data_IF_484638896370
#
_entry.id   IF_484638896370
#
_cell.length_a   1.000
_cell.length_b   1.000
_cell.length_c   1.000
_cell.angle_alpha   90.00
_cell.angle_beta   90.00
_cell.angle_gamma   90.00
#
_symmetry.space_group_name_H-M   'P 1'
#
loop_
_entity.id
_entity.type
_entity.pdbx_description
1 polymer ?
#
# COMPACT_ATOMS: atom_id res chain seq x y z
N UNK A 1 8.73 -3.67 -20.13
CA UNK A 1 7.63 -3.23 -20.17
C UNK A 1 7.77 -2.40 -21.44
N UNK A 2 6.82 -3.14 -22.42
CA UNK A 2 6.53 -2.42 -24.04
C UNK A 2 5.43 -1.85 -24.08
N UNK A 3 4.88 -0.64 -24.96
CA UNK A 3 3.38 -0.08 -25.18
C UNK A 3 3.02 0.05 -24.17
N UNK A 4 3.72 0.84 -23.40
CA UNK A 4 3.11 1.35 -21.80
C UNK A 4 2.39 2.48 -22.22
N UNK A 5 0.87 2.60 -22.13
CA UNK A 5 -0.07 3.38 -22.27
C UNK A 5 -0.93 4.03 -21.08
N UNK A 6 -1.76 4.63 -21.04
CA UNK A 6 -2.68 5.13 -19.66
C UNK A 6 -3.37 4.62 -20.13
N UNK A 7 -4.22 3.68 -18.53
CA UNK A 7 -4.82 3.11 -18.78
C UNK A 7 -6.29 3.56 -17.88
N UNK A 8 -7.48 4.16 -18.04
CA UNK A 8 -8.42 4.74 -17.97
C UNK A 8 -9.53 4.21 -16.89
N UNK A 9 -8.89 3.77 -15.37
CA UNK A 9 -9.87 2.66 -15.12
C UNK A 9 -11.63 2.75 -14.54
N UNK A 10 -12.26 1.80 -14.62
CA UNK A 10 -13.60 2.67 -14.24
C UNK A 10 -14.00 3.27 -13.13
N UNK A 11 -13.11 2.79 -12.05
CA UNK A 11 -13.22 3.21 -11.07
C UNK A 11 -12.90 4.90 -10.77
N UNK A 12 -12.44 5.45 -11.66
CA UNK A 12 -12.22 6.93 -11.87
C UNK A 12 -13.36 7.60 -12.37
N UNK A 13 -14.32 7.10 -12.73
CA UNK A 13 -15.39 7.29 -12.82
C UNK A 13 -16.95 7.38 -11.54
N UNK A 14 -16.17 6.82 -10.61
CA UNK A 14 -16.67 6.92 -9.29
C UNK A 14 -16.64 8.32 -8.54
N UNK A 15 -17.53 8.59 -7.45
CA UNK A 15 -17.28 10.40 -6.67
C UNK A 15 -16.02 9.66 -6.01
N UNK A 16 -15.36 9.01 -5.43
CA UNK A 16 -14.30 8.38 -4.67
C UNK A 16 -12.99 9.17 -5.63
N UNK A 17 -12.58 9.56 -6.91
CA UNK A 17 -12.00 9.27 -7.37
C UNK A 17 -12.12 11.31 -8.09
N UNK A 18 -11.08 12.26 -7.72
CA UNK A 18 -11.22 13.62 -8.86
C UNK A 18 -10.37 13.62 -9.81
N UNK A 19 -10.56 13.83 -10.70
CA UNK A 19 -9.53 14.12 -11.78
C UNK A 19 -9.08 15.96 -11.33
N UNK A 20 -7.79 15.59 -11.00
CA UNK A 20 -7.13 17.06 -11.02
C UNK A 20 -6.19 17.12 -12.28
N UNK A 21 -5.42 16.20 -13.43
CA UNK A 21 -4.95 16.38 -13.81
C UNK A 21 -4.89 15.45 -15.28
N UNK A 22 -4.42 15.59 -16.11
CA UNK A 22 -4.64 14.98 -16.99
C UNK A 22 -4.04 13.06 -17.00
N UNK A 23 -4.80 12.25 -17.03
CA UNK A 23 -4.27 11.42 -16.20
C UNK A 23 -3.91 11.00 -15.19
N UNK A 24 -4.50 11.63 -14.02
CA UNK A 24 -4.00 12.47 -12.50
C UNK A 24 -5.23 12.42 -12.21
N UNK A 25 -5.74 11.49 -10.95
CA UNK A 25 -6.63 11.37 -10.30
C UNK A 25 -6.15 11.42 -8.54
N UNK A 26 -7.35 12.13 -7.92
CA UNK A 26 -7.29 12.27 -6.56
C UNK A 26 -7.69 11.20 -5.82
N UNK A 27 -7.79 10.51 -4.45
CA UNK A 27 -8.71 9.67 -4.22
C UNK A 27 -8.00 9.87 -2.64
N UNK A 28 -8.85 9.14 -1.48
CA UNK A 28 -8.58 9.37 0.21
C UNK A 28 -8.35 7.50 -0.18
N UNK A 29 -6.88 7.51 0.57
CA UNK A 29 -6.48 6.42 0.79
C UNK A 29 -7.09 5.59 1.73
N UNK A 30 -7.90 4.50 1.35
CA UNK A 30 -8.82 3.48 3.17
C UNK A 30 -7.45 2.62 3.32
N UNK A 31 -6.74 3.57 4.85
CA UNK A 31 -5.91 2.58 5.33
C UNK A 31 -6.83 1.30 5.63
N UNK A 32 -6.47 0.13 5.11
CA UNK A 32 -7.23 -1.41 6.16
C UNK A 32 -6.48 -1.37 6.95
N UNK A 33 -7.91 -1.69 7.99
CA UNK A 33 -7.33 -1.91 9.73
C UNK A 33 -6.72 -3.44 9.68
N UNK A 34 -6.79 -3.83 8.74
CA UNK A 34 -6.50 -5.30 8.68
C UNK A 34 -4.84 -5.66 8.57
N UNK A 35 -4.17 -4.51 7.89
CA UNK A 35 -3.07 -4.75 6.97
C UNK A 35 -1.59 -4.39 7.72
N UNK A 36 -1.55 -5.01 9.03
CA UNK A 36 -0.70 -5.25 10.04
C UNK A 36 0.33 -3.97 10.43
N UNK A 37 -0.41 -2.78 10.44
CA UNK A 37 0.17 -1.34 10.46
C UNK A 37 -0.16 -1.01 11.94
N UNK A 38 0.60 -1.75 12.82
CA UNK A 38 0.79 -1.12 14.26
C UNK A 38 1.49 0.12 14.50
N UNK A 39 0.94 0.73 14.23
CA UNK A 39 1.44 2.43 14.96
C UNK A 39 1.16 2.19 16.25
N UNK A 40 2.00 1.83 17.12
CA UNK A 40 1.32 2.02 18.45
C UNK A 40 2.37 3.32 19.05
N UNK A 41 1.85 4.03 19.79
CA UNK A 41 2.23 4.72 20.90
C UNK A 41 1.64 3.96 22.59
N UNK A 42 2.91 4.50 23.88
CA UNK A 42 2.40 4.64 25.03
C UNK A 42 1.37 5.24 25.43
N UNK A 43 0.14 4.92 25.80
CA UNK A 43 -0.88 6.03 26.42
C UNK A 43 -0.68 6.52 27.40
N UNK A 44 -0.30 8.20 27.63
CA UNK A 44 0.21 8.42 28.10
C UNK A 44 -0.31 9.30 29.37
N UNK A 45 -1.59 9.33 28.94
CA UNK A 45 -2.89 9.37 30.40
C UNK A 45 -2.47 8.62 31.52
N UNK A 46 -2.21 9.04 32.49
CA UNK A 46 -2.09 7.98 33.52
C UNK A 46 -3.57 7.73 34.15
N UNK A 47 -4.88 8.21 34.34
CA UNK A 47 -5.73 8.38 34.74
C UNK A 47 -6.75 7.30 33.83
N UNK A 48 -6.37 7.92 32.55
CA UNK A 48 -6.67 6.41 31.39
C UNK A 48 -6.17 4.98 31.87
N UNK A 49 -4.96 5.17 31.50
CA UNK A 49 -4.21 3.97 32.09
C UNK A 49 -4.47 3.36 33.02
N UNK A 50 -4.59 3.68 34.18
CA UNK A 50 -5.33 2.99 35.22
C UNK A 50 -7.07 2.52 35.15
N UNK A 51 -7.45 3.29 34.75
CA UNK A 51 -9.22 3.02 34.05
C UNK A 51 -9.02 1.52 33.01
N UNK A 52 -8.19 1.52 32.16
CA UNK A 52 -7.81 0.24 31.34
C UNK A 52 -7.27 -0.79 31.38
N UNK A 53 -6.77 -1.08 32.39
CA UNK A 53 -5.70 -1.96 33.04
C UNK A 53 -6.51 -2.55 34.17
N UNK A 54 -7.86 -1.97 34.51
CA UNK A 54 -9.02 -2.72 35.40
C UNK A 54 -9.83 -3.20 34.75
N UNK A 55 -10.21 -3.48 33.08
CA UNK A 55 -11.26 -3.28 32.46
C UNK A 55 -10.81 -5.11 32.43
N UNK A 56 -12.12 -5.24 31.93
CA UNK A 56 -12.68 -7.03 31.90
C UNK A 56 -12.87 -6.98 30.66
N UNK A 57 -12.51 -5.80 29.65
CA UNK A 57 -13.10 -6.36 28.58
C UNK A 57 -12.10 -7.08 27.42
N UNK A 58 -10.65 -6.82 27.61
CA UNK A 58 -9.53 -7.02 27.12
C UNK A 58 -10.11 -8.69 26.47
N UNK A 59 -9.67 -8.77 25.33
CA UNK A 59 -9.73 -9.83 24.63
C UNK A 59 -8.34 -10.32 23.71
N UNK A 60 -8.15 -11.21 23.66
CA UNK A 60 -6.62 -11.88 22.93
C UNK A 60 -6.97 -11.60 21.40
N UNK A 61 -5.94 -11.19 20.77
CA UNK A 61 -6.27 -11.35 19.45
C UNK A 61 -6.02 -12.55 18.45
N UNK A 62 -6.29 -12.10 17.26
CA UNK A 62 -6.07 -13.30 16.56
C UNK A 62 -5.31 -13.21 15.14
N UNK A 63 -4.29 -13.88 14.80
CA UNK A 63 -3.32 -13.82 13.38
C UNK A 63 -2.13 -13.29 13.58
N UNK A 64 -1.61 -14.29 12.83
CA UNK A 64 0.07 -13.72 13.00
C UNK A 64 0.80 -12.72 13.71
N UNK A 65 0.46 -11.73 14.04
CA UNK A 65 0.44 -10.58 14.51
C UNK A 65 -0.13 -10.09 15.83
N UNK A 66 -1.21 -10.63 16.30
CA UNK A 66 -2.39 -10.06 16.93
C UNK A 66 -2.68 -10.98 18.44
N UNK A 67 -1.88 -12.40 18.01
CA UNK A 67 -2.50 -13.62 19.23
C UNK A 67 -1.37 -13.04 20.34
N UNK A 68 -0.40 -12.66 20.50
CA UNK A 68 0.61 -11.81 21.72
C UNK A 68 0.11 -10.95 22.09
N UNK A 69 -1.15 -10.48 21.64
CA UNK A 69 -1.38 -8.90 22.28
C UNK A 69 -2.83 -9.18 22.73
N UNK A 70 -3.36 -8.61 23.91
CA UNK A 70 -4.78 -8.30 24.36
C UNK A 70 -5.78 -6.89 23.86
N UNK A 71 -6.17 -6.98 23.21
CA UNK A 71 -6.87 -5.61 22.52
C UNK A 71 -8.29 -5.20 23.26
N UNK A 72 -8.03 -4.22 23.27
CA UNK A 72 -9.51 -3.50 24.25
C UNK A 72 -10.14 -2.47 23.15
N UNK A 73 -11.43 -2.04 23.09
CA UNK A 73 -11.50 -0.86 22.08
C UNK A 73 -12.56 0.02 23.32
N UNK A 74 -12.12 1.02 23.44
CA UNK A 74 -12.39 2.46 24.73
C UNK A 74 -12.84 3.48 23.62
N UNK A 75 -14.17 3.50 23.92
CA UNK A 75 -14.25 4.99 23.20
C UNK A 75 -14.04 5.23 21.72
N UNK A 76 -14.09 4.18 21.52
CA UNK A 76 -13.60 4.20 19.66
C UNK A 76 -12.54 4.07 19.23
N UNK A 77 -11.47 3.92 20.28
CA UNK A 77 -9.92 3.98 20.46
C UNK A 77 -9.63 2.38 20.43
N UNK A 78 -8.54 1.89 19.54
CA UNK A 78 -8.02 0.66 19.78
C UNK A 78 -6.98 0.80 20.85
N UNK A 79 -6.99 -0.19 22.21
CA UNK A 79 -6.03 -0.09 22.54
C UNK A 79 -4.90 -1.66 22.79
N UNK A 80 -3.83 -1.92 23.30
CA UNK A 80 -2.68 -3.11 22.89
C UNK A 80 -1.86 -2.97 24.73
N UNK A 81 -1.82 -4.53 24.76
CA UNK A 81 -1.03 -5.04 25.96
C UNK A 81 -0.46 -6.23 25.33
N UNK A 82 0.80 -6.34 25.74
CA UNK A 82 1.04 -8.04 25.67
C UNK A 82 0.79 -8.63 26.85
N UNK A 83 0.47 -9.99 26.18
CA UNK A 83 -0.01 -10.82 27.04
C UNK A 83 0.99 -11.46 28.13
N UNK A 84 2.57 -11.07 28.19
CA UNK A 84 3.23 -11.88 28.52
C UNK A 84 3.47 -11.14 29.47
N UNK A 85 3.45 -9.70 29.67
CA UNK A 85 3.46 -8.45 30.45
C UNK A 85 2.19 -8.41 31.15
N UNK A 86 1.15 -8.82 31.41
CA UNK A 86 0.00 -8.63 32.21
C UNK A 86 0.39 -8.59 33.51
N UNK A 87 0.11 -7.65 34.29
CA UNK A 87 0.56 -7.64 36.00
C UNK A 87 1.86 -7.82 36.34
N UNK A 88 2.98 -7.38 35.47
CA UNK A 88 4.28 -6.74 36.06
C UNK A 88 4.76 -5.39 35.96
N UNK A 89 5.69 -4.97 35.90
CA UNK A 89 6.30 -3.60 35.95
C UNK A 89 6.24 -3.06 34.57
N UNK A 90 6.09 -4.08 33.51
CA UNK A 90 6.25 -3.85 32.44
C UNK A 90 4.62 -4.02 31.21
N UNK A 91 3.60 -3.95 32.19
CA UNK A 91 2.44 -3.93 31.32
C UNK A 91 1.78 -2.32 30.99
N UNK A 92 1.87 -2.25 29.84
CA UNK A 92 2.08 -1.44 29.20
C UNK A 92 0.94 -0.88 28.47
N UNK A 93 0.10 -0.24 28.51
CA UNK A 93 -1.16 -0.08 27.74
C UNK A 93 -0.59 0.67 26.57
N UNK A 94 -0.35 0.20 25.55
CA UNK A 94 -0.22 1.45 23.88
C UNK A 94 -1.89 1.47 23.70
N UNK A 95 -1.72 2.70 22.72
CA UNK A 95 -2.63 3.15 21.86
C UNK A 95 -2.62 3.30 20.53
N UNK A 96 -3.71 2.52 20.09
CA UNK A 96 -3.61 2.91 18.34
C UNK A 96 -3.09 4.30 17.88
N UNK A 97 -2.30 4.46 17.22
CA UNK A 97 -2.22 5.78 16.35
C UNK A 97 -2.65 5.81 14.94
N UNK A 98 -3.46 4.39 14.56
CA UNK A 98 -4.24 4.51 13.53
C UNK A 98 -5.75 5.16 14.04
N UNK A 99 -5.67 6.72 13.66
CA UNK A 99 -7.16 7.13 13.64
C UNK A 99 -7.83 7.12 12.35
N UNK A 100 -9.41 6.02 12.13
CA UNK A 100 -10.09 5.49 11.26
C UNK A 100 -10.64 6.99 10.22
N UNK A 101 -10.61 7.76 10.92
CA UNK A 101 -11.12 8.74 10.18
C UNK A 101 -9.91 9.89 9.64
N UNK A 102 -8.61 9.58 10.09
CA UNK A 102 -7.71 10.10 9.00
C UNK A 102 -7.48 9.46 7.70
N UNK A 103 -7.83 10.20 6.90
CA UNK A 103 -8.10 9.74 5.13
C UNK A 103 -6.27 10.65 4.77
N UNK A 104 -5.43 9.74 4.53
CA UNK A 104 -4.40 9.95 3.68
C UNK A 104 -5.08 10.77 1.98
N UNK A 105 -4.80 12.07 1.51
CA UNK A 105 -4.98 11.85 -0.06
C UNK A 105 -3.73 11.87 -0.46
N UNK A 106 -4.17 11.33 -1.90
CA UNK A 106 -2.96 10.48 -2.51
C UNK A 106 -3.37 10.55 -3.85
N UNK A 107 -2.48 10.82 -4.59
CA UNK A 107 -2.80 11.04 -5.77
C UNK A 107 -2.96 9.44 -7.05
N UNK A 108 -3.66 9.13 -7.84
CA UNK A 108 -3.19 8.14 -8.47
C UNK A 108 -3.09 8.20 -10.30
N UNK A 109 -2.48 7.34 -10.70
CA UNK A 109 -2.37 6.75 -12.46
C UNK A 109 -2.18 5.53 -12.49
N UNK A 110 -3.41 4.84 -13.88
CA UNK A 110 -2.86 3.47 -14.04
C UNK A 110 -2.51 3.92 -15.50
N UNK A 111 -1.69 2.42 -15.50
CA UNK A 111 -1.02 2.01 -16.62
C UNK A 111 -1.33 1.05 -17.27
N UNK A 112 -1.11 0.31 -18.17
CA UNK A 112 -1.41 -0.81 -18.99
C UNK A 112 -0.21 -0.77 -19.96
N UNK A 113 0.56 -2.04 -19.98
CA UNK A 113 1.60 -2.48 -20.56
C UNK A 113 1.77 -3.72 -20.82
N UNK A 114 2.55 -4.17 -22.34
CA UNK A 114 2.74 -5.69 -22.42
C UNK A 114 4.43 -6.00 -21.76
N UNK A 115 3.86 -6.99 -20.98
CA UNK A 115 5.11 -7.97 -20.34
C UNK A 115 6.54 -8.41 -21.09
N UNK A 116 7.49 -8.33 -20.97
CA UNK A 116 8.54 -9.11 -21.64
C UNK A 116 9.41 -9.88 -21.41
N UNK A 117 8.98 -11.15 -21.14
CA UNK A 117 10.03 -12.14 -20.41
C UNK A 117 11.33 -12.24 -20.66
N UNK A 118 11.83 -11.87 -21.44
CA UNK A 118 13.09 -11.83 -22.25
C UNK A 118 14.07 -10.60 -21.38
N UNK A 119 13.38 -10.17 -19.98
CA UNK A 119 13.58 -9.12 -19.51
C UNK A 119 13.21 -9.52 -18.07
N UNK A 120 13.29 -10.77 -17.81
CA UNK A 120 13.11 -11.33 -16.55
C UNK A 120 11.11 -10.80 -16.13
N UNK A 121 10.94 -10.50 -16.93
CA UNK A 121 9.55 -10.35 -16.11
C UNK A 121 8.86 -11.05 -16.32
N UNK A 122 7.48 -11.29 -16.01
CA UNK A 122 6.10 -12.31 -15.70
C UNK A 122 6.13 -12.69 -17.35
N UNK A 123 5.74 -13.99 -17.71
CA UNK A 123 4.49 -14.20 -18.84
C UNK A 123 3.32 -13.44 -19.15
N UNK A 124 3.07 -12.88 -20.53
CA UNK A 124 1.70 -11.83 -20.51
C UNK A 124 0.75 -13.17 -20.27
N UNK A 125 0.51 -13.95 -19.98
CA UNK A 125 -0.46 -14.93 -19.21
C UNK A 125 -0.26 -14.92 -18.13
N UNK A 126 0.70 -14.60 -17.08
CA UNK A 126 0.21 -14.62 -15.70
C UNK A 126 -0.83 -13.58 -15.61
N UNK A 127 -1.28 -13.89 -13.89
CA UNK A 127 -2.21 -12.89 -13.64
C UNK A 127 -1.55 -11.66 -12.24
N UNK A 128 -0.39 -12.44 -11.80
CA UNK A 128 0.41 -11.43 -11.15
C UNK A 128 1.14 -10.26 -12.07
N UNK A 129 1.03 -9.02 -11.71
CA UNK A 129 2.40 -8.37 -11.78
C UNK A 129 3.84 -8.25 -11.94
N UNK A 130 4.49 -8.22 -12.49
CA UNK A 130 5.92 -8.98 -12.40
C UNK A 130 6.35 -7.53 -11.57
N UNK A 131 7.29 -8.23 -10.50
CA UNK A 131 8.55 -7.56 -9.95
C UNK A 131 9.52 -6.52 -10.67
N UNK A 132 9.78 -7.10 -11.56
CA UNK A 132 10.67 -6.78 -12.61
C UNK A 132 9.89 -6.26 -13.89
N UNK A 133 10.54 -4.84 -14.70
CA UNK A 133 11.55 -3.87 -13.33
C UNK A 133 10.51 -2.89 -12.57
N UNK A 134 9.06 -3.70 -12.32
CA UNK A 134 8.02 -2.69 -11.39
C UNK A 134 9.29 -2.41 -10.11
N UNK A 135 10.06 -3.21 -9.47
CA UNK A 135 10.24 -2.48 -7.97
C UNK A 135 11.54 -1.26 -8.39
N UNK A 136 11.89 -1.30 -9.15
CA UNK A 136 12.96 -0.03 -9.41
C UNK A 136 11.89 1.32 -9.90
N UNK A 137 11.54 1.30 -10.95
CA UNK A 137 9.95 1.93 -11.20
C UNK A 137 9.55 2.38 -10.22
N UNK A 138 9.12 1.84 -8.85
CA UNK A 138 8.61 2.30 -7.70
C UNK A 138 9.25 3.14 -6.79
N UNK A 139 10.48 2.52 -6.84
CA UNK A 139 12.22 3.30 -6.21
C UNK A 139 12.28 4.65 -6.96
N UNK A 140 12.55 4.72 -7.81
CA UNK A 140 13.13 5.60 -9.14
C UNK A 140 12.33 6.79 -8.68
N UNK A 141 10.42 6.52 -8.95
CA UNK A 141 9.81 7.50 -8.99
C UNK A 141 9.38 7.60 -7.41
N UNK A 142 9.27 7.40 -6.99
CA UNK A 142 8.95 7.47 -5.42
C UNK A 142 7.60 7.05 -5.61
N UNK A 143 7.03 6.05 -6.14
CA UNK A 143 5.36 5.61 -6.12
C UNK A 143 5.20 4.36 -5.52
N UNK A 144 4.15 3.89 -5.20
CA UNK A 144 3.73 2.80 -5.03
C UNK A 144 2.63 2.03 -5.46
N UNK A 145 2.90 0.30 -5.49
CA UNK A 145 1.47 -0.34 -6.32
C UNK A 145 0.20 0.06 -5.44
N UNK A 146 -1.11 0.79 -5.81
CA UNK A 146 -1.94 0.55 -4.94
C UNK A 146 -3.16 0.22 -5.59
N UNK A 147 -3.34 -0.52 -6.83
CA UNK A 147 -4.02 -1.74 -7.28
C UNK A 147 -3.08 -2.53 -8.15
N UNK A 148 -3.45 -3.81 -8.87
CA UNK A 148 -2.98 -5.00 -8.73
C UNK A 148 -3.64 -5.31 -9.91
N UNK A 149 -4.76 -4.57 -10.18
CA UNK A 149 -5.70 -5.00 -11.22
C UNK A 149 -6.15 -6.37 -11.20
N UNK A 150 -6.09 -7.62 -10.32
CA UNK A 150 -5.97 -8.74 -10.38
C UNK A 150 -7.30 -9.09 -11.02
N UNK A 151 -8.73 -8.96 -11.25
CA UNK A 151 -9.31 -9.12 -12.36
C UNK A 151 -9.42 -8.95 -13.47
N UNK A 152 -8.55 -8.20 -14.05
CA UNK A 152 -8.53 -7.33 -15.54
C UNK A 152 -6.48 -8.61 -16.18
N UNK A 153 -5.54 -8.34 -15.12
CA UNK A 153 -4.62 -9.34 -15.42
C UNK A 153 -4.79 -10.97 -15.79
N UNK A 154 -5.80 -11.41 -14.70
CA UNK A 154 -6.26 -12.54 -14.71
C UNK A 154 -7.15 -12.71 -15.72
N UNK A 155 -8.10 -11.67 -16.80
CA UNK A 155 -8.90 -11.84 -18.12
C UNK A 155 -7.79 -11.53 -19.48
N UNK A 156 -7.01 -10.46 -19.49
CA UNK A 156 -6.35 -10.05 -20.48
C UNK A 156 -4.93 -11.21 -20.45
N UNK A 157 -4.54 -11.88 -21.33
CA UNK A 157 -3.21 -12.38 -21.53
C UNK A 157 -2.62 -11.84 -22.64
N UNK A 158 -2.36 -10.60 -22.70
CA UNK A 158 -1.27 -10.10 -23.05
C UNK A 158 -0.66 -8.46 -22.44
N UNK A 159 -1.85 -8.31 -21.70
CA UNK A 159 -1.60 -6.82 -21.10
C UNK A 159 -1.31 -7.09 -19.59
N UNK A 160 -0.71 -6.56 -18.77
CA UNK A 160 -0.09 -6.42 -17.52
C UNK A 160 -1.10 -4.87 -17.16
N UNK A 161 -2.00 -4.71 -16.03
CA UNK A 161 -2.41 -3.54 -15.38
C UNK A 161 -1.75 -3.10 -14.40
N UNK A 162 -1.37 -2.02 -14.21
CA UNK A 162 -1.21 -1.01 -12.82
C UNK A 162 -1.35 0.37 -12.72
N UNK A 163 -1.63 0.16 -11.02
CA UNK A 163 -2.41 1.50 -10.17
C UNK A 163 -0.67 2.17 -9.61
N UNK A 164 -0.46 3.01 -9.80
CA UNK A 164 0.58 3.59 -9.24
C UNK A 164 -0.33 4.68 -8.10
N UNK A 165 -0.03 5.10 -7.00
CA UNK A 165 0.10 5.86 -5.72
C UNK A 165 1.03 6.88 -5.68
N UNK A 166 0.91 8.07 -4.97
CA UNK A 166 1.84 8.99 -4.49
C UNK A 166 1.40 10.08 -3.49
N UNK A 167 1.58 10.52 -1.97
CA UNK A 167 1.25 11.73 -1.83
C UNK A 167 1.38 12.91 -2.43
N UNK A 168 2.60 12.74 -3.27
CA UNK A 168 2.99 13.25 -3.87
C UNK A 168 2.50 13.48 -5.45
N UNK A 169 1.73 14.46 -5.89
CA UNK A 169 1.85 14.54 -7.31
C UNK A 169 2.43 14.85 -8.40
N UNK A 170 3.41 15.52 -7.90
CA UNK A 170 4.72 15.55 -8.73
C UNK A 170 5.81 14.03 -8.79
N UNK A 171 5.47 13.23 -7.89
CA UNK A 171 5.98 11.77 -8.00
C UNK A 171 4.75 11.15 -9.43
N UNK A 172 3.66 11.30 -9.68
CA UNK A 172 2.89 10.54 -10.34
C UNK A 172 2.54 11.22 -11.66
N UNK A 173 3.79 12.57 -11.91
CA UNK A 173 4.24 13.30 -13.14
C UNK A 173 4.99 13.01 -13.81
N UNK A 174 6.25 12.68 -12.94
CA UNK A 174 7.31 11.74 -12.81
C UNK A 174 6.79 10.61 -13.78
N UNK A 175 6.56 9.29 -12.98
CA UNK A 175 6.32 8.35 -13.48
C UNK A 175 5.17 8.20 -14.71
N UNK A 176 4.60 9.02 -14.79
CA UNK A 176 3.85 9.13 -16.44
C UNK A 176 4.83 9.62 -17.64
N UNK A 177 6.20 9.96 -17.43
CA UNK A 177 7.16 9.88 -18.81
C UNK A 177 7.44 8.77 -19.06
N UNK A 178 7.05 7.42 -18.70
CA UNK A 178 7.40 6.52 -18.68
C UNK A 178 6.20 5.45 -19.80
N UNK A 179 5.06 6.41 -20.09
CA UNK A 179 4.25 6.48 -21.23
C UNK A 179 5.02 6.49 -22.59
N UNK A 180 4.61 5.71 -23.53
CA UNK A 180 4.85 5.42 -24.45
C UNK A 180 6.63 4.83 -24.96
N UNK A 181 7.50 4.97 -23.69
CA UNK A 181 8.46 4.45 -23.94
C UNK A 181 8.45 2.76 -23.74
N UNK A 182 9.86 2.15 -23.72
CA UNK A 182 10.03 0.79 -23.13
C UNK A 182 10.99 0.99 -22.04
N UNK A 183 10.40 0.13 -21.08
CA UNK A 183 10.79 0.50 -19.97
C UNK A 183 11.50 -1.20 -19.51
N UNK A 184 12.79 -1.40 -19.02
CA UNK A 184 13.43 -2.53 -18.66
C UNK A 184 14.66 -2.96 -17.85
N UNK A 185 14.71 -3.85 -17.32
CA UNK A 185 16.13 -4.16 -16.35
C UNK A 185 16.95 -4.72 -17.15
N UNK A 186 18.14 -4.10 -16.90
CA UNK A 186 19.60 -4.37 -17.51
C UNK A 186 20.98 -4.93 -16.87
N UNK A 187 21.64 -5.99 -16.91
CA UNK A 187 22.12 -6.20 -15.54
C UNK A 187 23.67 -5.64 -16.64
N UNK A 188 24.62 -5.07 -15.70
CA UNK A 188 25.61 -4.61 -16.51
C UNK A 188 26.82 -4.62 -14.74
N UNK A 189 27.07 -5.56 -15.23
CA UNK A 189 28.49 -6.13 -14.49
C UNK A 189 27.98 -6.91 -13.29
N UNK A 190 27.84 -5.94 -11.77
CA UNK A 190 27.46 -6.62 -10.56
C UNK A 190 26.34 -5.90 -9.96
N UNK A 191 25.46 -4.78 -11.09
CA UNK A 191 24.65 -4.52 -10.85
C UNK A 191 23.73 -4.46 -11.85
N UNK A 192 22.36 -4.11 -11.77
CA UNK A 192 21.17 -4.12 -12.23
C UNK A 192 20.33 -3.28 -12.17
N UNK A 193 20.57 -2.02 -13.28
CA UNK A 193 19.54 -1.21 -13.91
C UNK A 193 18.61 -0.70 -14.86
N UNK A 194 17.74 0.17 -14.24
CA UNK A 194 16.41 0.39 -15.01
C UNK A 194 16.61 1.39 -16.12
N UNK A 195 16.35 0.65 -17.36
CA UNK A 195 16.47 1.72 -18.65
C UNK A 195 15.09 2.26 -19.07
N UNK A 196 14.96 3.45 -19.46
CA UNK A 196 13.83 3.90 -19.95
C UNK A 196 14.24 4.57 -21.07
N UNK A 197 14.05 3.99 -22.57
CA UNK A 197 14.11 4.36 -23.95
C UNK A 197 12.83 5.00 -24.68
#
# INVERSE_FOLDING_TARGET
>A
MKNIRFYEAEKYKTPDYEKVEDMIYKTLEEKSVDDGNFALKQCSDADLVSKLLKSEEWCQGTGDFLDENLILTYEGKRYYRDIENVGTEDDIVYEDMYDPAEKNIIYVTSIIYEPEPEFEENEPDDEYVSQYPLEDILDEFLVYCYDSYDKENASDKKNSYVEFASESIEDIRKVLDIIGKHVYNVTEGDYVQLKIE
#
